data_IF_771317630085
#
_entry.id   IF_771317630085
#
_cell.length_a   1.000
_cell.length_b   1.000
_cell.length_c   1.000
_cell.angle_alpha   90.00
_cell.angle_beta   90.00
_cell.angle_gamma   90.00
#
_symmetry.space_group_name_H-M   'P 1'
#
loop_
_entity.id
_entity.type
_entity.pdbx_description
1 polymer ?
#
# COMPACT_ATOMS: atom_id res chain seq x y z
N UNK A 1 -29.07 5.85 -7.38
CA UNK A 1 -28.00 5.45 -6.42
C UNK A 1 -26.87 5.52 -7.23
N UNK A 2 -26.27 6.01 -7.50
CA UNK A 2 -24.61 6.35 -8.85
C UNK A 2 -24.22 5.17 -8.71
N UNK A 3 -23.79 4.85 -9.79
CA UNK A 3 -22.63 3.42 -10.15
C UNK A 3 -21.62 3.90 -9.07
N UNK A 4 -21.32 2.87 -8.32
CA UNK A 4 -19.50 3.49 -8.26
C UNK A 4 -18.59 3.34 -9.01
N UNK A 5 -18.05 4.08 -9.73
CA UNK A 5 -16.65 4.08 -10.45
C UNK A 5 -15.75 3.45 -10.12
N UNK A 6 -15.42 2.69 -11.25
CA UNK A 6 -14.29 1.83 -10.94
C UNK A 6 -13.28 2.83 -10.49
N UNK A 7 -12.77 2.53 -9.27
CA UNK A 7 -11.63 2.80 -8.59
C UNK A 7 -10.25 2.57 -9.39
N UNK A 8 -9.89 2.64 -10.23
CA UNK A 8 -8.41 1.75 -10.88
C UNK A 8 -7.67 2.52 -9.95
N UNK A 9 -6.46 1.99 -9.75
CA UNK A 9 -4.89 2.44 -9.05
C UNK A 9 -4.23 3.49 -9.85
N UNK A 10 -5.26 4.42 -11.23
CA UNK A 10 -4.87 5.66 -11.32
C UNK A 10 -4.62 6.70 -10.67
N UNK A 11 -5.52 6.95 -9.23
CA UNK A 11 -4.92 7.47 -8.33
C UNK A 11 -4.09 7.03 -7.14
N UNK A 12 -3.41 7.40 -6.89
CA UNK A 12 -2.12 7.17 -5.77
C UNK A 12 -2.96 6.17 -4.88
N UNK A 13 -2.58 4.86 -4.36
CA UNK A 13 -3.48 4.52 -3.52
C UNK A 13 -2.62 4.76 -1.95
N UNK A 14 -2.61 5.65 -1.38
CA UNK A 14 -2.74 6.24 -0.12
C UNK A 14 -2.53 5.17 0.99
N UNK A 15 -1.67 4.75 1.04
CA UNK A 15 -1.57 3.48 2.56
C UNK A 15 -1.59 4.60 4.20
N UNK A 16 -0.36 5.64 3.81
CA UNK A 16 -0.33 6.67 5.47
C UNK A 16 -0.40 7.55 4.52
N UNK A 17 -0.89 8.55 5.57
CA UNK A 17 -1.15 9.83 5.26
C UNK A 17 -1.99 10.64 5.28
N UNK A 18 -2.28 12.07 4.42
CA UNK A 18 -3.69 12.37 4.22
C UNK A 18 -4.71 11.84 2.90
N UNK A 19 -5.29 11.73 3.07
CA UNK A 19 -6.11 11.77 1.48
C UNK A 19 -7.24 13.01 1.39
N UNK A 20 -6.41 13.77 0.51
CA UNK A 20 -8.09 15.08 0.01
C UNK A 20 -9.12 14.56 -0.49
N UNK A 21 -10.08 15.24 0.00
CA UNK A 21 -11.19 15.24 -1.19
C UNK A 21 -11.33 15.41 -2.41
N UNK A 22 -11.47 14.49 -3.25
CA UNK A 22 -11.48 14.58 -4.92
C UNK A 22 -12.97 14.10 -5.08
N UNK A 23 -13.24 14.43 -6.55
CA UNK A 23 -14.32 13.74 -7.28
C UNK A 23 -15.17 12.60 -7.46
N UNK A 24 -13.87 11.43 -6.61
CA UNK A 24 -13.93 10.23 -6.67
C UNK A 24 -13.72 9.88 -5.01
N UNK A 25 -13.68 10.66 -4.62
CA UNK A 25 -13.76 10.67 -2.69
C UNK A 25 -13.71 11.53 -1.98
N UNK A 26 -15.55 11.81 -1.64
CA UNK A 26 -15.68 12.83 -1.25
C UNK A 26 -14.99 13.46 0.47
N UNK A 27 -14.98 12.51 1.28
CA UNK A 27 -14.52 11.78 2.25
C UNK A 27 -12.87 12.68 2.98
N UNK A 28 -12.53 13.21 3.69
CA UNK A 28 -11.09 13.60 4.22
C UNK A 28 -10.66 12.60 4.74
N UNK A 29 -9.62 11.80 4.93
CA UNK A 29 -9.74 10.88 6.04
C UNK A 29 -7.80 10.98 5.78
N UNK A 30 -7.20 10.98 7.01
CA UNK A 30 -6.04 10.15 7.37
C UNK A 30 -5.85 8.33 7.71
N UNK A 31 -4.93 8.10 7.04
CA UNK A 31 -4.53 6.95 7.18
C UNK A 31 -3.53 6.52 7.95
N UNK A 32 -3.72 5.47 9.02
CA UNK A 32 -2.35 5.52 9.87
C UNK A 32 -1.76 4.66 9.53
N UNK A 33 -0.18 4.71 10.30
CA UNK A 33 0.46 3.63 10.00
C UNK A 33 0.04 2.41 10.14
N UNK A 34 0.45 1.02 9.44
CA UNK A 34 -0.25 -0.34 9.58
C UNK A 34 -1.68 -0.44 9.47
N UNK A 35 -2.90 0.44 8.73
CA UNK A 35 -3.76 0.38 8.24
C UNK A 35 -3.62 -0.83 7.16
N UNK A 36 -4.94 -1.36 6.95
CA UNK A 36 -5.02 -2.35 5.71
C UNK A 36 -6.29 -1.82 5.25
N UNK A 37 -5.43 -1.56 3.83
CA UNK A 37 -5.97 -1.32 2.62
C UNK A 37 -6.53 -2.61 1.92
N UNK A 38 -7.94 -2.10 1.29
CA UNK A 38 -7.91 -3.11 0.25
C UNK A 38 -7.95 -2.60 -1.12
N UNK A 39 -7.52 -2.81 -1.68
CA UNK A 39 -7.05 -1.99 -3.57
C UNK A 39 -8.10 -2.72 -4.22
N UNK A 40 -8.81 -1.93 -5.36
CA UNK A 40 -9.93 -2.24 -5.88
C UNK A 40 -9.29 -2.93 -7.04
N UNK A 41 -8.15 -3.00 -7.34
CA UNK A 41 -7.47 -3.53 -8.79
C UNK A 41 -6.37 -4.32 -8.01
N UNK A 42 -6.05 -6.14 -8.73
CA UNK A 42 -5.33 -6.42 -8.08
C UNK A 42 -3.67 -5.72 -8.22
N UNK A 43 -2.63 -5.89 -7.31
CA UNK A 43 -1.74 -5.89 -7.74
C UNK A 43 -0.68 -6.83 -8.25
N UNK A 44 -1.17 -8.35 -8.09
CA UNK A 44 -0.60 -9.11 -9.57
C UNK A 44 -0.64 -9.32 -10.60
N UNK A 45 -1.43 -7.98 -11.19
CA UNK A 45 -1.96 -8.02 -12.48
C UNK A 45 -1.03 -7.02 -12.86
N UNK A 46 -0.25 -6.85 -12.07
CA UNK A 46 0.67 -5.36 -12.53
C UNK A 46 1.98 -5.97 -13.00
N UNK A 47 2.62 -5.70 -13.96
CA UNK A 47 4.11 -6.06 -13.81
C UNK A 47 5.33 -5.13 -12.98
N UNK A 48 4.63 -4.13 -13.09
CA UNK A 48 5.59 -2.72 -11.86
C UNK A 48 4.60 -2.57 -11.02
N UNK A 49 4.54 -1.53 -9.66
CA UNK A 49 3.85 -0.88 -8.85
C UNK A 49 5.26 -0.53 -8.04
N UNK A 50 5.15 0.80 -7.81
CA UNK A 50 5.84 2.11 -7.41
C UNK A 50 5.23 2.54 -6.07
N UNK A 51 6.21 2.08 -4.83
CA UNK A 51 5.79 2.51 -3.51
C UNK A 51 6.99 3.94 -3.46
N UNK A 52 5.37 4.73 -3.22
CA UNK A 52 6.11 6.27 -2.85
C UNK A 52 6.05 6.59 -1.86
N UNK A 53 7.11 6.97 -0.79
CA UNK A 53 7.02 7.61 0.35
C UNK A 53 8.03 8.28 0.36
N UNK A 54 7.73 9.57 1.29
CA UNK A 54 7.93 11.11 1.72
C UNK A 54 7.29 11.34 3.33
N UNK A 55 8.45 12.25 3.55
CA UNK A 55 7.97 12.92 5.11
C UNK A 55 8.98 14.19 4.99
N UNK A 56 8.40 15.62 5.01
CA UNK A 56 9.07 17.04 5.25
C UNK A 56 10.67 16.92 6.10
N UNK A 57 10.98 15.87 6.94
CA UNK A 57 12.13 15.85 8.14
C UNK A 57 11.32 14.89 9.18
N UNK A 58 12.16 14.48 10.00
CA UNK A 58 11.77 13.97 11.35
C UNK A 58 12.65 13.90 11.75
N UNK A 59 12.39 13.67 13.23
CA UNK A 59 14.00 13.69 14.70
C UNK A 59 14.85 12.84 14.20
N UNK A 60 14.05 11.43 13.94
CA UNK A 60 15.52 9.98 13.25
C UNK A 60 14.76 9.67 12.21
N UNK A 61 15.83 9.09 11.61
CA UNK A 61 15.37 8.21 10.19
C UNK A 61 14.35 7.54 10.11
N UNK A 62 13.21 6.93 9.32
CA UNK A 62 12.00 6.43 9.40
C UNK A 62 12.37 4.84 8.27
N UNK A 63 11.77 4.07 8.74
CA UNK A 63 12.02 2.95 7.76
C UNK A 63 10.29 2.35 7.48
N UNK A 64 10.12 2.66 6.33
CA UNK A 64 8.96 2.05 5.91
C UNK A 64 8.45 0.73 4.79
N UNK A 65 7.80 -0.10 5.46
CA UNK A 65 7.66 -1.93 5.15
C UNK A 65 6.53 -1.65 4.24
N UNK A 66 6.21 -2.00 3.16
CA UNK A 66 5.55 -2.47 2.80
C UNK A 66 5.14 -3.98 2.55
N UNK A 67 3.50 -4.37 3.37
CA UNK A 67 3.44 -5.68 2.93
C UNK A 67 1.93 -5.80 2.40
N UNK A 68 2.10 -6.79 1.58
CA UNK A 68 0.86 -7.06 0.56
C UNK A 68 -0.20 -8.70 1.13
N UNK A 69 -1.09 -8.64 1.29
CA UNK A 69 -1.54 -10.10 1.33
C UNK A 69 -2.58 -10.58 0.00
N UNK A 70 -2.92 -11.97 0.52
CA UNK A 70 -3.67 -12.15 -0.66
C UNK A 70 -5.51 -12.05 -0.55
N UNK A 71 -6.08 -11.47 -1.35
CA UNK A 71 -7.58 -12.48 -1.05
C UNK A 71 -7.55 -13.93 -1.37
N UNK A 72 -8.13 -14.33 -0.21
CA UNK A 72 -8.16 -16.05 0.09
C UNK A 72 -9.97 -16.76 -0.86
N UNK A 73 -9.70 -17.72 -1.05
CA UNK A 73 -11.31 -18.20 -2.13
C UNK A 73 -12.16 -17.92 -0.81
N UNK A 74 -12.03 -18.37 0.45
CA UNK A 74 -13.01 -18.31 1.45
C UNK A 74 -13.50 -16.57 1.53
N UNK A 75 -12.83 -15.78 0.74
CA UNK A 75 -13.23 -13.92 1.27
C UNK A 75 -12.45 -13.57 2.37
N UNK A 76 -11.66 -14.16 3.13
CA UNK A 76 -10.48 -13.70 3.95
C UNK A 76 -9.49 -13.19 3.58
N UNK A 77 -8.86 -12.25 4.44
CA UNK A 77 -7.44 -11.59 3.99
C UNK A 77 -6.35 -12.62 4.45
N UNK A 78 -5.64 -13.47 3.85
CA UNK A 78 -4.23 -13.80 3.76
C UNK A 78 -3.03 -13.23 4.66
N UNK A 79 -1.75 -14.03 4.78
CA UNK A 79 -0.99 -13.44 5.60
C UNK A 79 -0.78 -12.14 4.90
N UNK A 80 -0.09 -11.69 5.10
CA UNK A 80 0.65 -10.15 5.00
C UNK A 80 2.32 -10.59 4.92
N UNK A 81 3.05 -10.73 2.88
CA UNK A 81 4.12 -11.13 3.14
C UNK A 81 4.82 -9.90 2.55
N UNK A 82 5.97 -9.05 3.19
CA UNK A 82 6.51 -7.88 3.02
C UNK A 82 7.06 -7.99 1.37
N UNK A 83 6.81 -6.78 1.14
CA UNK A 83 6.68 -6.48 -0.60
C UNK A 83 7.98 -5.40 -0.47
N UNK A 84 7.90 -4.55 -0.04
CA UNK A 84 9.81 -3.91 -0.28
C UNK A 84 9.94 -3.20 1.44
N UNK A 85 10.90 -2.52 1.59
CA UNK A 85 11.15 -2.08 2.75
C UNK A 85 12.40 -0.98 2.62
N UNK A 86 11.77 0.29 2.51
CA UNK A 86 12.72 1.74 2.12
C UNK A 86 13.10 2.45 3.92
N UNK A 87 13.77 2.95 3.49
CA UNK A 87 14.81 3.99 4.63
C UNK A 87 14.73 5.63 4.05
N UNK A 88 13.67 6.02 4.87
CA UNK A 88 14.22 7.59 4.47
C UNK A 88 15.18 8.53 5.73
N UNK A 89 16.09 8.92 4.79
CA UNK A 89 16.99 10.11 6.10
C UNK A 89 16.01 10.83 7.60
N UNK A 90 16.49 11.40 8.07
CA UNK A 90 16.00 12.09 9.14
C UNK A 90 15.50 13.43 8.15
N UNK A 91 16.34 14.13 8.13
CA UNK A 91 16.61 14.98 6.78
C UNK A 91 15.07 15.27 5.57
N UNK A 92 14.75 14.03 5.61
CA UNK A 92 13.18 13.76 5.42
C UNK A 92 13.75 13.70 3.47
N UNK A 93 12.41 13.87 2.49
CA UNK A 93 12.86 13.50 1.06
C UNK A 93 11.51 12.62 0.27
N UNK A 94 12.11 12.46 -0.74
CA UNK A 94 10.81 11.60 -1.57
C UNK A 94 11.54 10.25 -2.20
N UNK A 95 11.41 9.12 -1.99
CA UNK A 95 11.54 8.19 -2.19
C UNK A 95 11.20 7.00 -2.77
N UNK A 96 11.06 6.62 -3.88
CA UNK A 96 10.26 5.59 -5.02
C UNK A 96 11.11 4.23 -5.05
N UNK A 97 10.48 3.10 -5.20
CA UNK A 97 11.04 1.94 -4.88
C UNK A 97 9.85 0.93 -5.59
N UNK A 98 10.58 0.50 -7.09
CA UNK A 98 9.63 -0.43 -8.02
C UNK A 98 9.66 -1.68 -6.99
N UNK A 99 8.72 -2.14 -7.29
CA UNK A 99 7.83 -3.11 -6.80
C UNK A 99 7.63 -4.32 -7.86
N UNK A 100 7.57 -5.88 -8.05
CA UNK A 100 7.38 -6.43 -8.52
C UNK A 100 5.86 -7.45 -8.01
N UNK A 101 4.91 -6.66 -7.73
CA UNK A 101 3.99 -8.34 -6.83
C UNK A 101 3.40 -9.05 -7.31
N UNK A 102 3.62 -9.14 -8.95
CA UNK A 102 3.48 -11.03 -9.32
C UNK A 102 4.90 -12.22 -9.08
N UNK A 103 5.64 -11.33 -8.84
CA UNK A 103 7.15 -12.50 -7.74
C UNK A 103 7.29 -12.51 -6.63
N UNK A 104 5.68 -11.73 -6.17
CA UNK A 104 5.95 -12.45 -4.71
C UNK A 104 5.17 -13.52 -4.60
N UNK A 105 6.03 -14.23 -3.17
CA UNK A 105 6.06 -15.57 -3.18
C UNK A 105 4.61 -15.51 -1.67
N UNK A 106 3.68 -16.23 -2.03
CA UNK A 106 2.60 -16.00 -0.89
C UNK A 106 3.41 -17.57 0.20
N UNK A 107 2.49 -16.86 1.17
CA UNK A 107 3.10 -18.14 2.47
C UNK A 107 2.33 -19.17 1.82
N UNK A 108 2.78 -20.74 2.38
CA UNK A 108 2.69 -21.72 1.68
C UNK A 108 0.74 -22.39 1.81
N UNK A 109 0.26 -21.81 2.96
CA UNK A 109 -0.92 -22.30 3.19
C UNK A 109 -2.11 -21.36 2.38
N UNK A 110 -1.77 -19.89 1.71
CA UNK A 110 -2.26 -18.79 1.24
C UNK A 110 -2.22 -19.56 -0.18
N UNK A 111 -1.09 -20.10 -0.71
CA UNK A 111 -0.71 -20.63 -1.83
C UNK A 111 -2.41 -21.54 -2.49
N UNK A 112 -2.18 -22.66 -1.70
CA UNK A 112 -3.10 -23.30 -2.47
C UNK A 112 -4.93 -22.46 -2.08
N UNK A 113 -5.25 -21.61 -1.26
CA UNK A 113 -6.59 -21.18 -1.16
C UNK A 113 -6.47 -19.74 -2.16
N UNK A 114 -5.86 -19.40 -2.77
CA UNK A 114 -5.27 -18.31 -3.67
C UNK A 114 -5.77 -18.62 -4.98
N UNK A 115 -6.20 -17.38 -5.66
CA UNK A 115 -6.33 -17.80 -7.32
C UNK A 115 -6.40 -16.39 -8.04
N UNK A 116 -4.78 -16.29 -8.27
CA UNK A 116 -4.69 -15.41 -9.43
C UNK A 116 -5.69 -14.77 -10.33
N UNK A 117 -5.72 -13.49 -10.40
CA UNK A 117 -5.41 -12.39 -9.29
C UNK A 117 -5.25 -12.45 -8.34
N UNK A 118 -4.72 -12.23 -7.17
CA UNK A 118 -5.17 -12.47 -5.78
C UNK A 118 -4.71 -11.25 -4.35
N UNK A 119 -3.66 -10.75 -5.14
CA UNK A 119 -2.98 -9.61 -4.36
C UNK A 119 -3.92 -7.83 -4.17
N UNK A 120 -4.97 -8.13 -3.30
CA UNK A 120 -5.61 -6.90 -3.36
C UNK A 120 -5.98 -6.73 -1.73
N UNK A 121 -4.83 -6.62 -0.79
CA UNK A 121 -4.88 -6.00 0.45
C UNK A 121 -3.24 -5.50 0.97
N UNK A 122 -3.43 -4.24 0.71
CA UNK A 122 -1.80 -3.50 1.44
C UNK A 122 -2.20 -2.79 2.86
N UNK A 123 -0.81 -2.85 3.40
CA UNK A 123 -0.42 -1.96 4.16
C UNK A 123 1.01 -1.92 3.98
N UNK A 124 1.43 -0.49 4.78
CA UNK A 124 2.39 0.38 4.94
C UNK A 124 2.78 0.31 6.59
N UNK A 125 4.30 -0.24 7.01
CA UNK A 125 4.26 0.29 8.97
C UNK A 125 5.67 1.45 8.30
N UNK A 126 5.49 2.27 9.02
CA UNK A 126 6.30 2.98 9.78
C UNK A 126 7.11 2.99 10.54
N UNK A 127 8.05 3.22 11.23
CA UNK A 127 9.41 2.73 12.52
C UNK A 127 9.63 4.03 12.47
N UNK A 128 10.59 4.22 13.45
CA UNK A 128 9.94 3.68 14.82
C UNK A 128 8.78 4.57 14.99
N UNK A 129 8.41 5.56 14.68
CA UNK A 129 7.10 7.12 14.37
C UNK A 129 7.10 7.47 13.30
N UNK A 130 5.03 7.30 12.84
CA UNK A 130 5.39 8.07 11.86
C UNK A 130 5.54 10.00 11.88
N UNK A 131 6.54 10.64 11.06
CA UNK A 131 6.63 11.83 11.52
C UNK A 131 4.99 12.90 10.96
N UNK A 132 4.97 13.80 11.50
CA UNK A 132 3.55 15.07 10.70
C UNK A 132 4.17 15.01 9.30
N UNK A 133 3.43 14.81 8.45
CA UNK A 133 3.20 14.67 7.15
C UNK A 133 3.87 13.62 6.03
N UNK A 134 4.32 12.06 6.52
CA UNK A 134 4.46 11.32 6.35
C UNK A 134 3.43 10.98 5.18
N UNK A 135 3.68 10.66 3.50
CA UNK A 135 2.94 9.54 2.85
C UNK A 135 3.45 8.82 2.03
N UNK A 136 2.84 7.65 2.38
CA UNK A 136 3.18 6.53 1.31
C UNK A 136 1.91 5.97 0.94
N UNK A 137 2.40 5.59 -0.61
CA UNK A 137 1.45 5.74 -1.48
C UNK A 137 1.85 4.22 -2.55
N UNK A 138 0.81 3.56 -3.23
CA UNK A 138 1.26 2.91 -4.24
C UNK A 138 0.84 3.56 -5.70
N UNK A 139 1.60 3.84 -6.90
CA UNK A 139 1.42 4.32 -7.90
C UNK A 139 1.70 2.84 -8.89
N UNK A 140 1.08 2.57 -10.20
CA UNK A 140 1.45 2.61 -11.05
C UNK A 140 2.16 2.53 -12.37
#
# INVERSE_FOLDING_TARGET
MAPLANKRLDALTTLVGWINSSATDPLERTRLSNEVVRISTPLDTAEQVTLVTSHPGAGSPITVVLALAPLLKDGSTGTFVNAATVVIPAVGGLIETVINPANLVLAGTDGANSKAPCLFFARATVSPTTPPGCHVSLTH
#
